data_IF_839326392960
#
_entry.id   IF_839326392960
#
_cell.length_a   1.000
_cell.length_b   1.000
_cell.length_c   1.000
_cell.angle_alpha   90.00
_cell.angle_beta   90.00
_cell.angle_gamma   90.00
#
_symmetry.space_group_name_H-M   'P 1'
#
loop_
_entity.id
_entity.type
_entity.pdbx_description
1 polymer ?
#
# COMPACT_ATOMS: atom_id res chain seq x y z
N UNK A 1 15.89 0.55 32.52
CA UNK A 1 14.51 0.92 32.39
C UNK A 1 14.02 0.61 30.58
N UNK A 2 14.54 -0.96 30.00
CA UNK A 2 14.08 -0.65 28.26
C UNK A 2 13.20 -2.43 27.98
N UNK A 3 12.44 -2.66 29.23
CA UNK A 3 11.88 -3.82 28.81
C UNK A 3 10.23 -3.81 28.56
N UNK A 4 9.94 -2.73 29.05
CA UNK A 4 8.22 -2.43 29.22
C UNK A 4 7.82 -1.79 28.60
N UNK A 5 8.25 -1.26 27.47
CA UNK A 5 7.93 -0.41 26.03
C UNK A 5 7.46 -1.54 24.89
N UNK A 6 8.45 -2.26 24.54
CA UNK A 6 8.42 -3.23 23.74
C UNK A 6 7.38 -3.89 24.03
N UNK A 7 7.21 -4.89 25.15
CA UNK A 7 6.14 -6.12 25.76
C UNK A 7 4.72 -5.14 25.62
N UNK A 8 4.87 -3.94 25.47
CA UNK A 8 3.19 -2.98 25.63
C UNK A 8 2.87 -3.02 24.08
N UNK A 9 3.66 -2.21 23.11
CA UNK A 9 3.39 -2.79 22.07
C UNK A 9 2.91 -3.94 21.45
N UNK A 10 3.75 -5.46 21.69
CA UNK A 10 3.47 -6.53 21.21
C UNK A 10 1.93 -6.78 22.06
N UNK A 11 1.64 -6.41 23.23
CA UNK A 11 -0.01 -7.08 23.80
C UNK A 11 -0.59 -5.79 23.24
N UNK A 12 -0.62 -4.93 22.84
CA UNK A 12 -1.83 -3.88 22.11
C UNK A 12 -1.80 -4.49 20.95
N UNK A 13 -1.14 -5.21 20.12
CA UNK A 13 -0.95 -6.10 18.45
C UNK A 13 -2.31 -6.70 18.84
N UNK A 14 -1.60 -7.52 20.12
CA UNK A 14 -2.33 -9.04 20.53
C UNK A 14 -3.74 -8.81 20.90
N UNK A 15 -4.45 -8.09 21.62
CA UNK A 15 -5.52 -7.32 21.58
C UNK A 15 -6.19 -6.61 20.41
N UNK A 16 -5.53 -6.32 19.34
CA UNK A 16 -6.65 -5.43 18.15
C UNK A 16 -6.31 -6.54 17.07
N UNK A 17 -5.59 -7.55 17.12
CA UNK A 17 -4.65 -8.50 16.08
C UNK A 17 -6.31 -8.80 15.43
N UNK A 18 -7.23 -9.76 15.64
CA UNK A 18 -8.39 -10.75 15.09
C UNK A 18 -9.32 -9.17 14.53
N UNK A 19 -9.09 -8.01 14.89
CA UNK A 19 -10.11 -7.04 14.78
C UNK A 19 -9.40 -6.12 13.30
N UNK A 20 -8.04 -6.15 13.71
CA UNK A 20 -7.25 -5.34 12.51
C UNK A 20 -7.32 -6.74 10.97
N UNK A 21 -7.48 -8.05 11.52
CA UNK A 21 -7.46 -8.46 10.55
C UNK A 21 -8.66 -8.18 9.80
N UNK A 22 -10.07 -8.86 10.45
CA UNK A 22 -11.47 -8.16 9.81
C UNK A 22 -11.62 -7.28 8.68
N UNK A 23 -10.61 -5.87 9.50
CA UNK A 23 -10.49 -4.52 8.94
C UNK A 23 -9.77 -4.73 7.64
N UNK A 24 -8.47 -5.18 7.73
CA UNK A 24 -8.31 -5.35 6.09
C UNK A 24 -8.87 -6.76 5.25
N UNK A 25 -9.42 -7.70 5.51
CA UNK A 25 -10.25 -8.68 4.79
C UNK A 25 -11.52 -7.63 4.01
N UNK A 26 -11.90 -6.76 4.84
CA UNK A 26 -13.10 -6.31 4.47
C UNK A 26 -12.34 -4.71 3.48
N UNK A 27 -11.57 -4.48 3.26
CA UNK A 27 -11.18 -2.96 2.92
C UNK A 27 -10.12 -3.97 1.71
N UNK A 28 -9.74 -5.03 1.67
CA UNK A 28 -9.16 -5.85 0.26
C UNK A 28 -10.17 -6.01 -0.08
N UNK A 29 -11.34 -6.72 0.43
CA UNK A 29 -12.88 -7.26 -0.36
C UNK A 29 -13.22 -5.84 -1.29
N UNK A 30 -13.22 -4.71 -0.94
CA UNK A 30 -13.71 -3.59 -1.10
C UNK A 30 -12.74 -3.04 -2.37
N UNK A 31 -11.83 -3.09 -2.44
CA UNK A 31 -10.92 -2.83 -3.45
C UNK A 31 -10.75 -4.08 -4.82
N UNK A 32 -11.36 -5.11 -4.47
CA UNK A 32 -11.51 -6.22 -5.28
C UNK A 32 -12.31 -6.24 -5.94
N UNK A 33 -13.68 -5.83 -5.18
CA UNK A 33 -15.04 -5.31 -5.92
C UNK A 33 -14.59 -4.05 -6.86
N UNK A 34 -13.86 -3.03 -6.40
CA UNK A 34 -13.47 -1.72 -7.42
C UNK A 34 -12.63 -2.36 -8.90
N UNK A 35 -12.05 -3.57 -8.74
CA UNK A 35 -11.35 -3.74 -10.06
C UNK A 35 -12.25 -4.27 -10.90
N UNK A 36 -13.28 -4.91 -10.54
CA UNK A 36 -14.54 -5.08 -11.70
C UNK A 36 -15.61 -4.50 -11.28
N UNK A 37 -15.85 -3.28 -10.91
CA UNK A 37 -16.45 -1.83 -11.24
C UNK A 37 -16.24 -0.83 -12.02
N UNK A 38 -17.18 -0.74 -13.37
CA UNK A 38 -16.65 0.00 -13.92
C UNK A 38 -16.26 1.72 -13.45
N UNK A 39 -17.47 2.27 -12.70
CA UNK A 39 -17.67 3.27 -11.77
C UNK A 39 -16.75 3.47 -10.98
N UNK A 40 -15.89 2.82 -10.57
CA UNK A 40 -14.34 3.61 -10.20
C UNK A 40 -12.90 3.57 -11.12
N UNK A 41 -12.49 5.10 -11.34
CA UNK A 41 -11.66 5.13 -12.58
C UNK A 41 -10.21 4.61 -11.92
N UNK A 42 -10.01 4.68 -10.79
CA UNK A 42 -8.54 4.64 -10.23
C UNK A 42 -7.99 3.52 -10.70
N UNK A 43 -8.37 2.61 -11.31
CA UNK A 43 -7.47 1.56 -11.87
C UNK A 43 -6.99 1.67 -13.44
N UNK A 44 -7.99 2.35 -13.95
CA UNK A 44 -7.87 2.79 -15.58
C UNK A 44 -6.53 4.31 -15.12
N UNK A 45 -6.88 5.19 -14.48
CA UNK A 45 -6.38 6.13 -14.12
C UNK A 45 -4.56 5.44 -13.60
N UNK A 46 -4.34 4.81 -13.16
CA UNK A 46 -3.34 3.98 -12.91
C UNK A 46 -3.09 3.04 -14.07
N UNK A 47 -3.44 2.36 -14.93
CA UNK A 47 -3.34 1.71 -15.89
C UNK A 47 -2.29 2.63 -17.13
N UNK A 48 -3.45 3.89 -17.07
CA UNK A 48 -2.94 5.46 -18.02
C UNK A 48 -1.70 5.98 -17.57
N UNK A 49 -1.14 5.92 -15.93
CA UNK A 49 0.07 6.33 -15.47
C UNK A 49 1.16 5.22 -16.00
N UNK A 50 0.53 3.90 -15.84
CA UNK A 50 1.35 3.19 -16.16
C UNK A 50 2.39 2.96 -17.87
N UNK A 51 1.37 2.87 -18.80
CA UNK A 51 1.33 3.20 -20.07
C UNK A 51 2.06 4.39 -20.67
N UNK A 52 1.77 5.99 -20.06
CA UNK A 52 2.43 6.88 -20.14
C UNK A 52 4.22 7.03 -19.80
N UNK A 53 4.68 5.98 -18.80
CA UNK A 53 5.70 6.04 -18.11
C UNK A 53 6.27 5.37 -19.41
N UNK A 54 5.78 4.19 -20.01
CA UNK A 54 6.15 3.13 -20.79
C UNK A 54 5.55 2.82 -22.39
N UNK A 55 5.54 4.49 -22.87
CA UNK A 55 4.82 4.40 -24.06
C UNK A 55 6.25 4.37 -25.39
N UNK A 56 7.18 5.13 -24.94
CA UNK A 56 8.11 4.92 -26.28
C UNK A 56 9.34 3.60 -25.74
N UNK A 57 9.14 2.55 -24.63
CA UNK A 57 10.55 2.22 -23.90
C UNK A 57 10.07 0.67 -24.36
N UNK A 58 11.25 -0.45 -24.64
CA UNK A 58 11.25 -1.78 -24.93
C UNK A 58 11.68 -2.64 -23.80
N UNK A 59 12.34 -1.79 -22.95
CA UNK A 59 12.75 -3.07 -22.01
C UNK A 59 13.02 -2.37 -20.75
N UNK A 60 13.53 -2.79 -19.68
CA UNK A 60 13.41 -2.22 -18.32
C UNK A 60 12.41 -2.60 -17.31
N UNK A 61 12.38 -1.72 -16.43
CA UNK A 61 10.82 -1.89 -15.65
C UNK A 61 10.39 -1.01 -15.15
N UNK A 62 8.89 -1.51 -14.67
CA UNK A 62 8.03 -0.34 -13.56
C UNK A 62 8.18 -1.01 -12.33
N UNK A 63 8.28 0.18 -11.03
CA UNK A 63 8.21 -0.18 -9.66
C UNK A 63 6.98 0.92 -9.66
N UNK A 64 6.02 -0.01 -8.90
CA UNK A 64 4.68 0.95 -8.06
C UNK A 64 5.16 0.77 -6.70
N UNK A 65 5.72 1.78 -6.17
CA UNK A 65 6.21 1.99 -4.48
C UNK A 65 4.96 2.96 -4.04
N UNK A 66 4.97 2.14 -2.62
CA UNK A 66 3.79 2.83 -1.41
C UNK A 66 5.54 3.51 -0.42
N UNK A 67 4.87 4.80 -0.29
CA UNK A 67 5.96 5.45 0.95
C UNK A 67 5.16 5.25 1.94
N UNK A 68 6.48 5.16 2.72
CA UNK A 68 6.55 5.47 4.28
C UNK A 68 5.19 6.66 4.75
N UNK A 69 6.20 7.67 4.15
CA UNK A 69 5.62 9.15 4.33
C UNK A 69 4.04 8.83 4.03
N UNK A 70 3.52 7.95 2.92
CA UNK A 70 2.21 8.98 3.09
C UNK A 70 0.77 7.79 3.84
N UNK A 71 1.55 6.93 5.05
CA UNK A 71 0.63 6.43 5.45
C UNK A 71 0.94 8.32 7.05
N UNK A 72 1.69 8.47 7.01
CA UNK A 72 1.76 9.54 7.71
C UNK A 72 1.07 10.77 8.13
N UNK A 73 1.12 10.94 6.65
CA UNK A 73 0.51 12.04 6.30
C UNK A 73 -1.09 11.93 5.74
N UNK A 74 -1.14 10.70 5.80
CA UNK A 74 -2.85 10.07 5.31
C UNK A 74 -3.35 10.81 4.05
N UNK A 75 -1.97 10.88 3.21
CA UNK A 75 -2.27 11.10 1.45
C UNK A 75 -2.30 10.00 0.60
N UNK A 76 -1.75 8.78 0.98
CA UNK A 76 -1.86 7.52 0.41
C UNK A 76 -1.18 7.55 -1.17
N UNK A 77 -0.18 8.54 -1.18
CA UNK A 77 0.56 8.57 -2.50
C UNK A 77 1.49 7.35 -2.70
N UNK A 78 1.75 6.99 -3.89
CA UNK A 78 2.93 5.88 -4.33
C UNK A 78 3.49 6.53 -5.57
N UNK A 79 4.83 5.98 -5.40
CA UNK A 79 5.69 6.62 -6.34
C UNK A 79 6.01 5.11 -7.42
N UNK A 80 5.48 5.87 -8.55
CA UNK A 80 5.87 4.64 -9.72
C UNK A 80 6.69 5.46 -10.74
N UNK A 81 7.83 4.96 -11.10
CA UNK A 81 9.11 4.74 -11.54
C UNK A 81 9.51 4.00 -12.52
N UNK A 82 9.91 4.37 -13.65
CA UNK A 82 10.25 3.66 -14.82
C UNK A 82 11.80 3.46 -14.54
N UNK A 83 12.78 1.94 -14.67
CA UNK A 83 13.78 2.09 -14.10
C UNK A 83 14.77 1.46 -16.58
N UNK A 84 15.40 1.81 -16.33
CA UNK A 84 15.83 1.17 -17.60
C UNK A 84 17.11 0.13 -17.26
N UNK A 85 17.47 -0.07 -16.35
CA UNK A 85 18.40 -0.97 -15.35
C UNK A 85 17.63 -1.73 -14.00
N UNK A 86 18.41 -1.91 -12.90
CA UNK A 86 18.16 -2.28 -11.69
C UNK A 86 17.48 -1.13 -10.85
N UNK A 87 15.90 -1.59 -10.50
CA UNK A 87 15.18 -0.90 -9.46
C UNK A 87 16.07 0.14 -8.75
N UNK A 88 16.18 1.56 -8.46
CA UNK A 88 16.87 1.98 -7.54
C UNK A 88 18.35 2.31 -7.70
N UNK A 89 18.88 2.17 -8.75
CA UNK A 89 20.64 2.56 -9.18
C UNK A 89 20.06 3.85 -10.00
N UNK A 90 19.29 3.87 -10.42
CA UNK A 90 19.06 5.09 -11.07
C UNK A 90 18.57 6.61 -10.09
N UNK A 91 19.95 7.39 -10.36
CA UNK A 91 19.42 8.72 -9.23
C UNK A 91 17.96 9.57 -9.74
N UNK A 92 17.50 9.67 -10.71
CA UNK A 92 16.55 10.44 -11.42
C UNK A 92 16.26 9.87 -12.21
N UNK A 93 15.34 8.43 -11.65
CA UNK A 93 14.31 7.83 -12.72
C UNK A 93 13.11 8.37 -13.17
N UNK A 94 12.58 8.12 -14.24
CA UNK A 94 11.09 8.67 -15.33
C UNK A 94 9.70 8.40 -14.19
N UNK A 95 9.56 9.34 -13.08
CA UNK A 95 8.48 9.15 -12.41
C UNK A 95 7.64 9.93 -12.13
N UNK A 96 6.17 9.59 -11.45
CA UNK A 96 5.01 9.92 -11.15
C UNK A 96 4.48 9.82 -10.01
N UNK A 97 4.05 10.72 -8.81
CA UNK A 97 3.30 10.56 -7.83
C UNK A 97 2.22 9.79 -8.16
N UNK A 98 1.35 8.75 -7.89
CA UNK A 98 -0.13 8.74 -7.70
C UNK A 98 -1.01 8.44 -6.48
N UNK A 99 -1.63 9.15 -6.31
CA UNK A 99 -2.74 9.17 -5.25
C UNK A 99 -3.96 7.96 -5.33
N UNK A 100 -3.54 7.19 -4.36
CA UNK A 100 -4.29 5.88 -3.98
C UNK A 100 -5.51 6.45 -3.09
N UNK A 101 -5.96 7.10 -2.37
CA UNK A 101 -7.01 7.66 -0.91
C UNK A 101 -8.30 7.38 -1.33
N UNK A 102 -8.48 7.76 -2.65
CA UNK A 102 -9.69 6.94 -2.97
C UNK A 102 -10.37 5.50 -2.87
N UNK A 103 -9.03 4.48 -3.49
CA UNK A 103 -8.95 3.04 -3.18
C UNK A 103 -8.90 2.91 -1.31
N UNK A 104 -8.38 3.65 -0.61
CA UNK A 104 -8.23 3.80 0.91
C UNK A 104 -9.53 4.38 1.54
N UNK A 105 -10.81 4.60 0.69
CA UNK A 105 -11.87 4.67 1.42
C UNK A 105 -12.72 3.76 2.64
N UNK A 106 -12.31 4.79 3.31
CA UNK A 106 -12.66 3.74 5.06
C UNK A 106 -11.63 3.54 5.78
N UNK A 107 -10.51 4.08 6.07
CA UNK A 107 -8.96 3.59 6.74
C UNK A 107 -9.16 4.51 7.87
N UNK A 108 -9.83 6.18 7.87
CA UNK A 108 -10.25 6.67 9.16
C UNK A 108 -11.31 6.18 10.06
N UNK A 109 -12.12 5.02 9.53
CA UNK A 109 -13.05 4.70 10.40
C UNK A 109 -12.59 3.39 10.97
N UNK A 110 -11.76 2.81 10.42
CA UNK A 110 -10.82 1.36 10.55
C UNK A 110 -10.26 1.71 11.66
N UNK A 111 -9.36 3.14 11.81
CA UNK A 111 -8.52 3.54 12.70
C UNK A 111 -9.62 4.30 14.05
N UNK A 112 -10.32 4.61 13.82
CA UNK A 112 -11.38 4.82 14.92
C UNK A 112 -12.06 3.55 15.58
N UNK A 113 -12.06 2.66 15.00
CA UNK A 113 -12.44 1.41 15.54
C UNK A 113 -11.68 0.42 16.39
N UNK A 114 -9.88 0.76 16.03
CA UNK A 114 -8.98 0.18 16.45
C UNK A 114 -9.02 1.13 17.82
N UNK A 115 -9.07 2.34 17.77
CA UNK A 115 -8.96 2.90 18.67
C UNK A 115 -9.56 3.41 20.04
N UNK A 116 -11.07 2.74 19.40
CA UNK A 116 -12.00 2.24 20.60
C UNK A 116 -11.50 0.84 21.32
N UNK A 117 -11.22 0.01 20.99
CA UNK A 117 -11.11 -1.65 21.07
C UNK A 117 -9.84 -0.93 21.85
N UNK A 118 -8.58 -0.42 21.66
CA UNK A 118 -7.80 -0.03 22.84
C UNK A 118 -8.36 0.45 23.57
N UNK A 119 -8.72 1.51 23.74
CA UNK A 119 -9.04 2.23 25.25
C UNK A 119 -10.04 1.25 25.95
N UNK A 120 -10.80 0.60 25.09
CA UNK A 120 -12.02 -0.35 26.32
C UNK A 120 -10.81 -1.35 27.32
N UNK A 121 -9.45 -1.58 26.45
CA UNK A 121 -8.48 -2.31 27.32
C UNK A 121 -7.13 -1.73 27.88
N UNK A 122 -6.70 -0.41 27.75
CA UNK A 122 -5.79 -0.21 28.13
C UNK A 122 -6.72 1.60 29.18
N UNK A 123 -6.15 1.61 30.31
CA UNK A 123 -6.58 2.89 30.83
C UNK A 123 -6.20 3.99 30.03
N UNK A 124 -4.75 3.98 29.69
CA UNK A 124 -4.61 4.88 28.72
C UNK A 124 -3.75 4.72 27.48
N UNK A 125 -3.79 5.15 26.40
CA UNK A 125 -2.76 4.57 24.88
C UNK A 125 -2.34 6.18 24.77
N UNK A 126 -1.03 6.51 24.66
CA UNK A 126 -0.40 7.44 24.30
C UNK A 126 -0.43 8.29 22.63
N UNK A 127 -0.05 9.33 22.45
CA UNK A 127 -0.21 9.42 20.60
C UNK A 127 1.14 8.74 19.90
N UNK A 128 2.14 8.67 20.48
CA UNK A 128 3.45 7.62 20.16
C UNK A 128 2.79 6.22 19.93
N UNK A 129 2.53 5.60 20.91
CA UNK A 129 1.02 4.18 20.68
C UNK A 129 0.44 4.17 19.75
N UNK A 130 -0.18 5.27 19.70
CA UNK A 130 -1.38 5.38 18.58
C UNK A 130 -0.58 5.63 16.77
N UNK A 131 0.44 6.34 16.85
CA UNK A 131 1.45 6.08 15.65
C UNK A 131 1.78 4.78 15.61
N UNK A 132 2.33 4.13 16.22
CA UNK A 132 3.13 2.85 15.74
C UNK A 132 2.26 1.63 15.05
N UNK A 133 0.86 2.01 16.10
CA UNK A 133 -0.33 1.20 16.45
C UNK A 133 -0.37 1.20 14.20
N UNK A 134 -0.60 2.63 14.40
CA UNK A 134 -1.64 3.00 13.10
C UNK A 134 -0.79 2.84 11.44
N UNK A 135 0.90 2.75 11.99
CA UNK A 135 1.85 2.20 11.20
C UNK A 135 1.50 1.01 10.60
N UNK A 136 2.07 0.00 11.59
CA UNK A 136 1.46 -1.50 11.78
C UNK A 136 0.43 -1.75 10.92
N UNK A 137 -0.70 -1.13 11.27
CA UNK A 137 -1.92 -1.30 10.24
C UNK A 137 -1.87 -0.91 9.18
N UNK A 138 -0.91 0.00 8.72
CA UNK A 138 -0.89 0.71 6.89
C UNK A 138 -0.21 -0.15 6.17
N UNK A 139 1.02 -0.58 7.24
CA UNK A 139 1.97 -1.75 6.72
C UNK A 139 1.28 -2.71 6.24
N UNK A 140 1.03 -3.34 7.37
CA UNK A 140 -0.04 -4.55 7.10
C UNK A 140 -0.96 -4.59 5.48
N UNK A 141 -1.65 -3.53 5.62
CA UNK A 141 -2.74 -3.25 4.16
C UNK A 141 -1.87 -3.11 2.87
N UNK A 142 -0.69 -2.43 2.85
CA UNK A 142 -0.06 -2.41 1.77
C UNK A 142 1.11 -3.45 1.04
N UNK A 143 1.41 -4.30 2.09
CA UNK A 143 1.63 -5.46 1.83
C UNK A 143 0.71 -6.77 1.81
N UNK A 144 -0.54 -6.56 2.12
CA UNK A 144 -1.63 -7.32 1.46
C UNK A 144 -2.02 -7.12 -0.15
N UNK A 145 -2.02 -5.76 -0.18
CA UNK A 145 -2.44 -4.88 -1.34
C UNK A 145 -1.67 -5.83 -2.88
N UNK A 146 -0.47 -6.17 -2.86
CA UNK A 146 0.08 -7.21 -3.62
C UNK A 146 -0.66 -7.87 -4.65
N UNK A 147 -1.39 -8.73 -3.80
CA UNK A 147 -2.34 -9.47 -4.80
C UNK A 147 -3.29 -9.01 -5.53
N UNK A 148 -3.98 -7.80 -4.95
CA UNK A 148 -4.74 -7.11 -5.94
C UNK A 148 -3.95 -6.11 -6.85
N UNK A 149 -2.56 -6.09 -6.52
CA UNK A 149 -1.91 -5.01 -7.96
C UNK A 149 -1.33 -6.26 -8.74
N UNK A 150 -1.45 -7.30 -8.20
CA UNK A 150 -1.06 -8.66 -9.03
C UNK A 150 -2.26 -8.86 -9.88
N UNK A 151 -3.39 -8.86 -9.67
CA UNK A 151 -4.50 -9.21 -10.34
C UNK A 151 -4.97 -7.88 -11.43
N UNK A 152 -4.64 -6.64 -11.10
CA UNK A 152 -4.66 -5.44 -11.44
C UNK A 152 -3.95 -5.20 -12.91
N UNK A 153 -2.64 -5.87 -12.56
CA UNK A 153 -1.40 -5.31 -13.48
C UNK A 153 -2.02 -6.72 -14.93
N UNK A 154 -2.01 -8.12 -14.04
CA UNK A 154 -2.76 -9.00 -15.16
C UNK A 154 -3.96 -8.71 -15.67
N UNK A 155 -4.26 -7.70 -15.40
CA UNK A 155 -6.18 -7.52 -16.10
C UNK A 155 -5.59 -6.51 -17.16
N UNK A 156 -4.61 -5.56 -17.15
CA UNK A 156 -4.34 -4.20 -17.89
C UNK A 156 -3.53 -5.07 -19.16
N UNK A 157 -4.63 -6.27 -19.83
CA UNK A 157 -3.82 -6.27 -21.08
C UNK A 157 -2.81 -5.67 -21.65
N UNK A 158 -1.60 -5.90 -22.27
CA UNK A 158 -0.81 -6.23 -23.31
C UNK A 158 0.43 -7.45 -23.13
N UNK A 159 0.87 -7.88 -24.07
CA UNK A 159 2.13 -8.58 -24.35
C UNK A 159 3.26 -7.63 -24.39
N UNK A 160 3.76 -7.54 -23.60
CA UNK A 160 5.09 -6.71 -23.19
C UNK A 160 6.46 -6.93 -22.22
N UNK A 161 7.66 -6.89 -22.54
CA UNK A 161 8.81 -7.28 -21.60
C UNK A 161 9.13 -6.36 -20.19
N UNK A 162 8.34 -5.75 -19.93
CA UNK A 162 8.74 -4.61 -18.58
C UNK A 162 7.68 -5.47 -17.78
N UNK A 163 8.45 -5.67 -16.91
CA UNK A 163 8.12 -6.27 -15.62
C UNK A 163 8.39 -5.20 -14.59
N UNK A 164 6.68 -5.70 -14.18
CA UNK A 164 6.09 -4.51 -12.89
C UNK A 164 6.06 -5.00 -11.79
N UNK A 165 7.02 -4.34 -10.76
CA UNK A 165 7.31 -4.58 -9.22
C UNK A 165 6.09 -3.51 -8.51
N UNK A 166 5.99 -4.30 -7.32
CA UNK A 166 5.59 -3.70 -6.69
C UNK A 166 5.90 -3.61 -4.95
N UNK A 167 6.24 -3.03 -4.10
CA UNK A 167 6.48 -2.95 -2.66
C UNK A 167 6.79 -1.59 -2.09
N UNK A 168 7.70 -1.58 -1.36
CA UNK A 168 8.06 -0.38 -0.25
C UNK A 168 9.15 0.52 -0.95
N UNK A 169 9.25 1.55 -1.34
CA UNK A 169 10.25 2.62 -1.66
C UNK A 169 11.18 2.11 -1.16
N UNK A 170 12.31 1.93 -1.62
CA UNK A 170 13.87 1.47 -1.17
C UNK A 170 13.66 -0.02 0.06
N UNK A 171 12.83 -0.33 -0.63
CA UNK A 171 12.46 -2.02 0.26
C UNK A 171 12.66 -2.89 -0.20
N UNK A 172 11.35 -3.88 0.01
CA UNK A 172 11.70 -5.15 -0.60
C UNK A 172 10.28 -5.00 -1.84
N UNK A 173 10.52 -5.37 -2.92
CA UNK A 173 9.84 -5.19 -3.80
C UNK A 173 9.37 -6.60 -4.71
N UNK A 174 8.63 -7.05 -5.19
CA UNK A 174 8.21 -8.04 -5.86
C UNK A 174 7.52 -8.23 -7.59
N UNK A 175 7.58 -9.36 -8.00
CA UNK A 175 7.32 -9.01 -9.82
C UNK A 175 5.69 -9.35 -9.66
N UNK A 176 4.77 -8.30 -10.20
CA UNK A 176 3.23 -8.66 -9.57
C UNK A 176 2.86 -8.59 -11.09
N UNK A 177 3.34 -8.48 -12.41
CA UNK A 177 3.11 -8.67 -13.63
C UNK A 177 4.16 -8.05 -14.84
N UNK A 178 3.68 -8.15 -16.31
CA UNK A 178 4.72 -7.66 -17.10
C UNK A 178 3.52 -6.67 -18.07
N UNK A 179 3.62 -5.33 -18.72
CA UNK A 179 2.47 -4.77 -19.35
C UNK A 179 3.78 -4.60 -20.68
#
# INVERSE_FOLDING_TARGET
MKQCEMGRFTQMKEVIGEKVDLLIEKRLHKLEKSLTNKEENIWRDLESVLRELTSDKKEGSLVISFLRSSYITNNQEFYIAYYEEEPFVEEEPDCIYFNMKRAFSGIEEDWNEIDEVLHQKFIRVFAGEKEEIHRWYMGRIYIALENIMKTAVEKMHKIGAITVYYGGYMEEIKAVGSI
#
